data_IF_362725148463
#
_entry.id   IF_362725148463
#
_cell.length_a   1.000
_cell.length_b   1.000
_cell.length_c   1.000
_cell.angle_alpha   90.00
_cell.angle_beta   90.00
_cell.angle_gamma   90.00
#
_symmetry.space_group_name_H-M   'P 1'
#
loop_
_entity.id
_entity.type
_entity.pdbx_description
1 polymer ?
#
# COMPACT_ATOMS: atom_id res chain seq x y z
N UNK A 1 -29.17 -7.12 -23.46
CA UNK A 1 -28.53 -8.79 -23.79
C UNK A 1 -27.28 -8.58 -24.05
N UNK A 2 -26.12 -8.61 -23.52
CA UNK A 2 -24.81 -9.13 -23.65
C UNK A 2 -24.73 -10.55 -23.95
N UNK A 3 -24.39 -10.98 -24.82
CA UNK A 3 -24.12 -12.29 -25.38
C UNK A 3 -22.96 -12.90 -24.62
N UNK A 4 -23.20 -14.34 -23.58
CA UNK A 4 -22.11 -15.09 -23.49
C UNK A 4 -20.45 -14.63 -23.75
N UNK A 5 -21.07 -14.37 -25.17
CA UNK A 5 -19.93 -14.25 -26.08
C UNK A 5 -18.39 -13.26 -25.55
N UNK A 6 -19.22 -12.11 -24.78
CA UNK A 6 -18.83 -11.09 -24.49
C UNK A 6 -17.97 -11.46 -23.28
N UNK A 7 -18.06 -12.45 -22.27
CA UNK A 7 -17.32 -13.00 -20.80
C UNK A 7 -16.58 -13.95 -21.53
N UNK A 8 -16.44 -14.37 -22.86
CA UNK A 8 -15.22 -15.39 -23.41
C UNK A 8 -13.81 -14.21 -23.68
N UNK A 9 -14.18 -13.07 -24.18
CA UNK A 9 -13.41 -11.97 -24.59
C UNK A 9 -12.75 -11.33 -23.54
N UNK A 10 -13.30 -11.51 -21.97
CA UNK A 10 -13.08 -10.63 -20.79
C UNK A 10 -11.47 -10.46 -20.79
N UNK A 11 -10.15 -11.16 -21.12
CA UNK A 11 -9.26 -11.36 -20.97
C UNK A 11 -8.58 -10.09 -22.06
N UNK A 12 -9.05 -9.35 -23.55
CA UNK A 12 -8.68 -9.22 -24.15
C UNK A 12 -8.80 -7.77 -24.18
N UNK A 13 -9.99 -7.27 -23.41
CA UNK A 13 -10.45 -6.13 -22.97
C UNK A 13 -9.51 -5.04 -22.13
N UNK A 14 -9.68 -3.88 -22.33
CA UNK A 14 -9.14 -3.15 -21.75
C UNK A 14 -9.40 -2.66 -20.15
N UNK A 15 -9.05 -2.15 -19.13
CA UNK A 15 -9.11 -2.30 -17.62
C UNK A 15 -10.51 -1.66 -17.91
N UNK A 16 -11.14 -0.11 -18.51
CA UNK A 16 -11.85 0.71 -18.35
C UNK A 16 -12.86 -0.17 -18.88
N UNK A 17 -12.51 -1.33 -20.04
CA UNK A 17 -13.80 -1.67 -21.05
C UNK A 17 -13.89 -2.91 -20.08
N UNK A 18 -13.36 -3.52 -19.28
CA UNK A 18 -13.75 -4.32 -18.37
C UNK A 18 -14.66 -4.15 -17.44
N UNK A 19 -14.18 -3.05 -16.89
CA UNK A 19 -15.39 -2.24 -15.49
C UNK A 19 -16.58 -2.12 -16.33
N UNK A 20 -17.19 -1.29 -17.03
CA UNK A 20 -18.07 -1.00 -18.14
C UNK A 20 -18.75 -2.32 -18.29
N UNK A 21 -17.93 -3.68 -18.68
CA UNK A 21 -19.02 -4.74 -19.50
C UNK A 21 -19.38 -5.25 -17.65
N UNK A 22 -19.08 -5.27 -17.00
CA UNK A 22 -19.22 -6.10 -15.12
C UNK A 22 -20.07 -5.17 -14.92
N UNK A 23 -20.08 -3.44 -14.82
CA UNK A 23 -21.16 -2.65 -14.32
C UNK A 23 -22.21 -3.08 -15.38
N UNK A 24 -22.39 -3.17 -16.66
CA UNK A 24 -23.54 -3.75 -17.72
C UNK A 24 -24.33 -4.77 -17.24
N UNK A 25 -23.39 -6.13 -17.00
CA UNK A 25 -23.61 -7.12 -16.67
C UNK A 25 -24.63 -7.21 -15.62
N UNK A 26 -24.02 -6.20 -14.59
CA UNK A 26 -24.80 -6.26 -12.99
C UNK A 26 -25.87 -5.54 -12.76
N UNK A 27 -26.03 -4.52 -13.73
CA UNK A 27 -27.19 -3.88 -14.10
C UNK A 27 -28.27 -4.92 -15.10
N UNK A 28 -28.01 -5.73 -15.85
CA UNK A 28 -29.23 -6.84 -16.04
C UNK A 28 -28.96 -7.49 -15.22
N UNK A 29 -28.26 -8.44 -14.78
CA UNK A 29 -28.91 -9.21 -13.54
C UNK A 29 -29.63 -8.70 -12.66
N UNK A 30 -29.21 -7.21 -11.91
CA UNK A 30 -30.30 -6.58 -10.60
C UNK A 30 -31.61 -6.87 -11.28
N UNK A 31 -31.55 -6.01 -12.56
CA UNK A 31 -33.14 -6.24 -13.58
C UNK A 31 -33.80 -7.21 -13.70
N UNK A 32 -33.31 -8.39 -13.58
CA UNK A 32 -33.59 -9.32 -14.46
C UNK A 32 -33.70 -9.85 -12.25
N UNK A 33 -33.40 -9.95 -11.19
CA UNK A 33 -33.91 -10.54 -10.09
C UNK A 33 -35.16 -9.53 -9.53
N UNK A 34 -35.24 -8.31 -9.88
CA UNK A 34 -35.96 -7.65 -9.56
C UNK A 34 -37.59 -7.60 -10.54
N UNK A 35 -37.53 -7.93 -11.90
CA UNK A 35 -38.06 -8.80 -12.32
C UNK A 35 -38.69 -10.51 -11.71
N UNK A 36 -37.84 -10.85 -11.44
CA UNK A 36 -38.51 -12.41 -10.79
C UNK A 36 -38.94 -11.87 -9.74
N UNK A 37 -38.50 -10.90 -8.84
CA UNK A 37 -39.01 -10.52 -7.05
C UNK A 37 -40.87 -10.30 -7.81
N UNK A 38 -41.17 -9.29 -8.83
CA UNK A 38 -42.02 -8.93 -8.80
C UNK A 38 -43.27 -10.25 -9.42
N UNK A 39 -42.89 -11.62 -10.10
CA UNK A 39 -43.57 -12.50 -10.29
C UNK A 39 -43.50 -13.11 -9.47
N UNK A 40 -42.67 -13.46 -8.37
CA UNK A 40 -43.03 -14.14 -7.19
C UNK A 40 -44.66 -13.29 -6.43
N UNK A 41 -44.51 -12.04 -5.79
CA UNK A 41 -45.29 -11.49 -5.26
C UNK A 41 -46.63 -11.75 -6.07
N UNK A 42 -46.46 -11.68 -7.55
CA UNK A 42 -47.97 -12.08 -8.21
C UNK A 42 -48.57 -13.45 -7.91
N UNK A 43 -47.62 -14.17 -7.39
CA UNK A 43 -47.91 -15.34 -7.52
C UNK A 43 -47.56 -16.42 -8.54
N UNK A 44 -47.19 -15.55 -9.61
CA UNK A 44 -46.73 -16.85 -11.32
C UNK A 44 -45.61 -17.54 -10.52
N UNK A 45 -44.36 -17.03 -9.84
CA UNK A 45 -43.51 -18.37 -9.61
C UNK A 45 -43.70 -18.96 -8.26
N UNK A 46 -43.48 -20.13 -7.98
CA UNK A 46 -43.57 -20.88 -6.19
C UNK A 46 -42.32 -20.77 -6.30
N UNK A 47 -42.08 -21.14 -4.77
CA UNK A 47 -40.60 -21.46 -4.46
C UNK A 47 -39.90 -22.28 -4.67
N UNK A 48 -40.30 -23.44 -5.26
CA UNK A 48 -39.88 -24.72 -5.96
C UNK A 48 -39.21 -24.00 -7.68
N UNK A 49 -39.66 -22.90 -8.09
CA UNK A 49 -38.95 -22.30 -9.38
C UNK A 49 -37.91 -21.19 -8.87
N UNK A 50 -38.13 -20.92 -7.78
CA UNK A 50 -36.66 -19.76 -7.04
C UNK A 50 -35.23 -20.37 -6.49
N UNK A 51 -35.65 -22.11 -6.42
CA UNK A 51 -34.50 -22.45 -5.74
C UNK A 51 -33.23 -22.01 -6.64
N UNK A 52 -33.20 -22.23 -7.91
CA UNK A 52 -31.88 -21.91 -8.49
C UNK A 52 -30.86 -20.38 -8.43
N UNK A 53 -32.06 -19.54 -8.20
CA UNK A 53 -32.05 -18.03 -7.51
C UNK A 53 -31.44 -17.89 -6.00
N UNK A 54 -31.93 -18.40 -5.49
CA UNK A 54 -31.41 -18.51 -3.92
C UNK A 54 -29.73 -19.39 -3.77
N UNK A 55 -29.73 -19.81 -4.26
CA UNK A 55 -28.07 -20.75 -4.46
C UNK A 55 -27.49 -19.71 -5.56
N UNK A 56 -27.86 -18.95 -6.50
CA UNK A 56 -27.06 -17.99 -7.14
C UNK A 56 -26.66 -16.54 -5.79
N UNK A 57 -27.72 -16.28 -5.40
CA UNK A 57 -27.42 -15.18 -4.71
C UNK A 57 -26.40 -15.83 -3.63
N UNK A 58 -26.91 -16.96 -3.05
CA UNK A 58 -26.17 -17.68 -1.63
C UNK A 58 -24.42 -17.74 -2.35
N UNK A 59 -24.32 -17.94 -3.42
CA UNK A 59 -22.95 -18.01 -3.98
C UNK A 59 -22.41 -17.23 -3.93
N UNK A 60 -22.76 -16.18 -4.63
CA UNK A 60 -22.52 -14.83 -4.80
C UNK A 60 -21.92 -13.90 -3.07
N UNK A 61 -22.83 -13.88 -2.33
CA UNK A 61 -22.46 -13.56 -0.96
C UNK A 61 -21.53 -13.92 -0.30
N UNK A 62 -21.61 -15.66 -0.56
CA UNK A 62 -20.54 -16.28 0.05
C UNK A 62 -19.54 -15.64 -0.29
N UNK A 63 -19.09 -15.84 -1.77
CA UNK A 63 -17.68 -15.04 -2.28
C UNK A 63 -17.31 -13.72 -2.14
N UNK A 64 -17.95 -12.49 -2.16
CA UNK A 64 -17.91 -11.54 -1.89
C UNK A 64 -17.69 -11.35 -0.59
N UNK A 65 -18.09 -12.55 0.18
CA UNK A 65 -17.97 -12.09 1.95
C UNK A 65 -16.33 -12.79 2.19
N UNK A 66 -15.95 -13.79 1.63
CA UNK A 66 -14.59 -14.13 1.19
C UNK A 66 -13.80 -13.58 0.73
N UNK A 67 -13.88 -12.66 -0.33
CA UNK A 67 -13.01 -11.67 -0.83
C UNK A 67 -12.94 -10.64 -0.29
N UNK A 68 -13.76 -10.22 0.76
CA UNK A 68 -13.67 -8.70 1.56
C UNK A 68 -12.92 -8.98 2.77
N UNK A 69 -12.94 -10.43 3.62
CA UNK A 69 -12.34 -10.78 4.38
C UNK A 69 -10.80 -11.10 3.75
N UNK A 70 -9.93 -11.59 2.82
CA UNK A 70 -9.06 -11.24 2.66
C UNK A 70 -8.34 -10.36 1.76
N UNK A 71 -9.09 -9.34 1.38
CA UNK A 71 -8.45 -8.21 1.42
C UNK A 71 -7.89 -7.17 2.62
N UNK A 72 -9.51 -7.41 3.62
CA UNK A 72 -9.22 -6.98 4.91
C UNK A 72 -7.62 -7.52 5.64
N UNK A 73 -7.58 -8.81 5.58
CA UNK A 73 -6.62 -8.94 5.80
C UNK A 73 -4.83 -8.72 5.10
N UNK A 74 -5.00 -8.48 4.24
CA UNK A 74 -4.01 -7.89 3.24
C UNK A 74 -3.92 -6.17 3.92
N UNK A 75 -4.92 -5.73 4.11
CA UNK A 75 -5.00 -4.41 4.57
C UNK A 75 -4.12 -4.24 5.97
N UNK A 76 -4.65 -5.10 6.85
CA UNK A 76 -3.78 -4.83 8.32
C UNK A 76 -2.60 -5.16 8.12
N UNK A 77 -2.59 -6.54 7.36
CA UNK A 77 -0.69 -6.75 7.03
C UNK A 77 0.10 -6.05 6.66
N UNK A 78 -0.24 -5.03 5.64
CA UNK A 78 0.11 -3.26 5.37
C UNK A 78 0.40 -2.92 6.49
N UNK A 79 -0.77 -2.17 7.05
CA UNK A 79 -0.71 -1.28 8.26
C UNK A 79 0.02 -1.75 9.44
N UNK A 80 0.26 -3.11 9.44
CA UNK A 80 0.99 -3.56 10.80
C UNK A 80 2.74 -3.65 10.45
N UNK A 81 2.98 -3.65 8.63
CA UNK A 81 4.61 -3.30 7.96
C UNK A 81 4.33 -1.60 8.32
N UNK A 82 3.82 -0.74 7.41
CA UNK A 82 3.90 0.48 7.61
C UNK A 82 4.19 0.84 9.14
N UNK A 83 3.64 0.60 10.20
CA UNK A 83 3.59 0.65 11.94
C UNK A 83 5.53 0.66 11.70
N UNK A 84 5.89 -1.04 11.27
CA UNK A 84 7.10 -1.48 11.82
C UNK A 84 8.42 -0.62 10.69
N UNK A 85 7.99 -0.23 10.07
CA UNK A 85 8.94 0.58 8.63
C UNK A 85 9.11 1.98 9.62
N UNK A 86 7.81 2.33 10.10
CA UNK A 86 7.82 3.76 10.87
C UNK A 86 8.58 3.83 11.80
N UNK A 87 8.77 2.85 12.24
CA UNK A 87 9.26 2.51 14.26
C UNK A 87 11.07 2.49 13.86
N UNK A 88 11.13 1.50 12.87
CA UNK A 88 12.79 1.31 12.00
C UNK A 88 13.56 2.59 11.59
N UNK A 89 12.60 3.33 10.93
CA UNK A 89 13.09 4.58 10.17
C UNK A 89 13.33 5.43 10.83
N UNK A 90 12.53 5.69 12.50
CA UNK A 90 12.87 6.70 13.76
C UNK A 90 13.84 5.96 14.44
N UNK A 91 14.05 4.72 14.53
CA UNK A 91 15.75 4.00 15.02
C UNK A 91 16.26 4.74 14.25
N UNK A 92 16.63 4.29 12.52
CA UNK A 92 17.68 4.75 11.74
C UNK A 92 18.10 5.91 12.11
N UNK A 93 17.00 6.79 11.82
CA UNK A 93 17.58 8.63 12.03
C UNK A 93 17.65 9.21 13.46
N UNK A 94 17.54 7.97 14.65
CA UNK A 94 18.29 8.69 15.84
C UNK A 94 19.83 7.65 15.65
N UNK A 95 20.14 6.68 15.35
CA UNK A 95 21.13 6.14 15.09
C UNK A 95 22.68 7.61 14.32
N UNK A 96 21.43 7.85 13.46
CA UNK A 96 22.30 8.12 12.22
C UNK A 96 22.74 9.86 12.95
N UNK A 97 21.90 10.21 13.75
CA UNK A 97 22.12 11.69 14.07
C UNK A 97 22.87 11.64 15.00
N UNK A 98 23.56 10.50 16.13
CA UNK A 98 24.37 10.26 16.88
C UNK A 98 25.28 9.79 16.31
N UNK A 99 25.66 8.71 15.32
CA UNK A 99 26.80 8.91 14.52
C UNK A 99 27.42 10.83 13.96
N UNK A 100 26.66 11.27 13.69
CA UNK A 100 26.47 12.52 13.12
C UNK A 100 27.80 13.07 14.23
N UNK A 101 27.03 13.22 14.76
CA UNK A 101 27.29 13.92 16.47
C UNK A 101 28.29 13.88 16.73
N UNK A 102 28.92 12.45 17.01
CA UNK A 102 29.93 11.89 17.36
C UNK A 102 32.10 12.43 16.25
N UNK A 103 31.11 12.01 14.99
CA UNK A 103 31.81 12.72 13.97
C UNK A 103 32.01 13.83 14.05
N UNK A 104 31.13 14.55 14.57
CA UNK A 104 31.21 16.24 14.74
C UNK A 104 32.59 16.44 15.52
N UNK A 105 32.42 15.50 16.69
CA UNK A 105 33.12 15.64 17.87
C UNK A 105 34.76 15.31 17.64
N UNK A 106 35.05 14.66 16.93
CA UNK A 106 36.09 13.85 16.68
C UNK A 106 36.58 14.96 15.59
N UNK A 107 35.92 15.57 14.78
CA UNK A 107 36.28 16.56 14.10
C UNK A 107 37.05 17.55 14.48
N UNK A 108 36.27 18.37 15.45
CA UNK A 108 36.33 19.14 16.07
C UNK A 108 37.99 19.19 16.78
N UNK A 109 38.30 17.96 17.60
CA UNK A 109 38.95 17.58 18.20
C UNK A 109 40.39 17.56 17.52
N UNK A 110 40.16 17.20 16.36
CA UNK A 110 41.33 17.03 15.38
C UNK A 110 41.83 18.46 14.66
N UNK A 111 40.72 19.01 14.50
CA UNK A 111 41.12 20.59 13.67
C UNK A 111 41.42 21.36 15.20
N UNK A 112 41.08 21.22 16.30
CA UNK A 112 42.13 22.13 17.48
C UNK A 112 43.24 21.39 17.52
N UNK A 113 43.93 20.21 17.59
CA UNK A 113 45.12 19.58 17.75
C UNK A 113 46.34 20.14 16.33
N UNK A 114 45.55 20.23 15.39
CA UNK A 114 46.49 20.83 14.07
C UNK A 114 46.55 22.63 14.64
N UNK A 115 45.51 23.17 15.09
CA UNK A 115 45.74 24.45 14.98
C UNK A 115 46.98 24.77 16.36
N UNK A 116 46.85 23.73 17.02
CA UNK A 116 47.92 24.52 18.11
C UNK A 116 49.25 23.74 17.65
N UNK A 117 48.97 23.09 17.02
CA UNK A 117 50.59 22.29 16.02
C UNK A 117 50.69 23.38 15.25
N UNK A 118 50.54 24.01 14.77
CA UNK A 118 50.51 25.19 13.58
C UNK A 118 51.11 26.34 14.23
N UNK A 119 50.15 26.62 15.13
CA UNK A 119 50.49 27.75 16.04
C UNK A 119 52.17 27.62 16.84
N UNK A 120 52.45 25.91 17.43
CA UNK A 120 53.54 25.76 18.12
C UNK A 120 54.47 25.60 16.87
N UNK A 121 54.57 25.80 15.50
CA UNK A 121 55.65 25.37 14.46
C UNK A 121 55.55 27.20 14.28
N UNK A 122 55.08 27.98 14.27
CA UNK A 122 55.01 29.06 13.96
C UNK A 122 55.57 30.01 15.02
N UNK A 123 55.57 29.26 16.06
CA UNK A 123 56.17 30.20 17.43
C UNK A 123 57.94 29.96 17.19
N UNK A 124 57.80 28.62 16.72
CA UNK A 124 59.39 27.85 16.75
C UNK A 124 60.21 28.49 15.48
N UNK A 125 59.15 28.72 14.32
CA UNK A 125 60.49 29.58 13.32
C UNK A 125 60.36 31.46 13.79
N UNK A 126 59.49 31.93 14.24
CA UNK A 126 59.68 33.37 14.98
C UNK A 126 60.91 33.26 15.82
N UNK A 127 61.07 32.43 16.62
CA UNK A 127 62.25 31.99 17.58
C UNK A 127 63.99 31.95 16.87
N UNK A 128 63.16 31.31 15.87
CA UNK A 128 64.69 31.16 15.06
C UNK A 128 64.89 32.63 14.15
N UNK A 129 64.09 32.99 13.93
CA UNK A 129 64.31 34.26 13.12
C UNK A 129 64.88 35.15 14.11
N UNK A 130 64.44 35.42 15.42
CA UNK A 130 64.91 36.49 16.20
C UNK A 130 67.03 35.98 16.65
N UNK A 131 67.57 35.21 16.24
CA UNK A 131 68.41 34.72 16.80
C UNK A 131 69.48 34.94 15.05
N UNK A 132 69.81 35.57 14.53
CA UNK A 132 70.16 35.96 13.21
C UNK A 132 70.43 37.67 12.93
#
# INVERSE_FOLDING_TARGET
>A
MHSSASLENIHTLSPAAKTALMQSLAHEMTSTFIAISKEIQRGTLTPHNTVPLHQVIRTITHTTAAAHRKLERKLTAYERRAKRWRAERRWIRQEFAQVVWRSKMVHLRWKTRVERHLKWKQCLNWGREEFW
#
